data_IF_208592152038
#
_entry.id   IF_208592152038
#
_cell.length_a   1.000
_cell.length_b   1.000
_cell.length_c   1.000
_cell.angle_alpha   90.00
_cell.angle_beta   90.00
_cell.angle_gamma   90.00
#
_symmetry.space_group_name_H-M   'P 1'
#
loop_
_entity.id
_entity.type
_entity.pdbx_description
1 polymer ?
#
# COMPACT_ATOMS: atom_id res chain seq x y z
N UNK A 1 5.68 -11.12 14.64
CA UNK A 1 6.51 -11.40 13.39
C UNK A 1 5.80 -10.24 12.26
N UNK A 2 5.06 -10.95 11.77
CA UNK A 2 4.68 -10.17 10.01
C UNK A 2 3.95 -8.60 10.42
N UNK A 3 3.70 -8.34 11.37
CA UNK A 3 2.84 -7.02 11.56
C UNK A 3 4.40 -5.97 11.49
N UNK A 4 5.49 -6.87 12.52
CA UNK A 4 6.38 -5.20 12.37
C UNK A 4 7.61 -5.35 11.80
N UNK A 5 8.06 -6.53 11.18
CA UNK A 5 9.11 -5.80 10.15
C UNK A 5 8.84 -5.49 9.08
N UNK A 6 7.33 -5.70 8.07
CA UNK A 6 7.66 -4.34 7.30
C UNK A 6 7.27 -3.09 7.58
N UNK A 7 7.11 -2.56 9.00
CA UNK A 7 6.89 -1.08 9.29
C UNK A 7 8.46 -0.54 9.66
N UNK A 8 9.34 -1.77 10.28
CA UNK A 8 10.89 -1.65 10.33
C UNK A 8 11.62 -1.44 9.00
N UNK A 9 11.28 -1.85 8.37
CA UNK A 9 11.35 -1.81 6.83
C UNK A 9 11.79 -0.25 6.24
N UNK A 10 10.21 -0.25 7.06
CA UNK A 10 10.18 1.13 5.70
C UNK A 10 10.29 2.53 6.50
N UNK A 11 10.54 2.08 8.26
CA UNK A 11 10.77 3.07 8.82
C UNK A 11 12.61 3.62 8.65
N UNK A 12 13.44 2.02 8.26
CA UNK A 12 14.87 2.55 7.97
C UNK A 12 15.43 2.57 6.37
N UNK A 13 13.80 2.51 5.69
CA UNK A 13 14.37 3.03 4.18
C UNK A 13 13.53 4.43 4.04
N UNK A 14 13.17 4.77 5.06
CA UNK A 14 12.18 6.36 4.44
C UNK A 14 12.27 7.24 5.85
N UNK A 15 11.64 8.41 5.81
CA UNK A 15 12.35 9.52 6.61
C UNK A 15 10.85 9.72 7.69
N UNK A 16 9.65 9.14 6.89
CA UNK A 16 8.61 9.49 7.23
C UNK A 16 7.61 8.43 7.14
N UNK A 17 7.15 7.73 8.17
CA UNK A 17 6.00 6.46 7.96
C UNK A 17 4.83 7.06 9.05
N UNK A 18 3.34 6.74 8.19
CA UNK A 18 2.86 7.17 9.13
C UNK A 18 1.78 5.86 8.99
N UNK A 19 1.37 5.33 10.52
CA UNK A 19 0.52 4.46 10.13
C UNK A 19 -0.99 4.37 9.80
N UNK A 20 -1.85 3.94 9.50
CA UNK A 20 -3.11 4.14 9.05
C UNK A 20 -4.31 4.17 10.45
N UNK A 21 -5.37 4.54 11.22
CA UNK A 21 -6.11 4.43 11.94
C UNK A 21 -6.18 3.39 12.48
N UNK A 22 -5.76 2.81 13.94
CA UNK A 22 -5.48 2.12 14.79
C UNK A 22 -6.19 0.25 14.11
N UNK A 23 -7.60 1.43 14.21
CA UNK A 23 -8.68 0.31 14.25
C UNK A 23 -9.01 -0.32 12.91
N UNK A 24 -8.17 -0.33 11.79
CA UNK A 24 -7.87 -0.47 10.54
C UNK A 24 -7.01 -1.13 10.04
N UNK A 25 -5.85 -1.56 10.71
CA UNK A 25 -4.19 -2.36 10.66
C UNK A 25 -4.45 -3.57 11.50
N UNK A 26 -3.21 -4.09 11.36
CA UNK A 26 -3.00 -5.60 12.02
C UNK A 26 -4.70 -6.20 11.69
N UNK A 27 -4.58 -7.17 12.66
CA UNK A 27 -6.18 -8.05 12.97
C UNK A 27 -7.25 -7.18 12.60
N UNK A 28 -7.78 -5.77 12.08
CA UNK A 28 -8.51 -4.83 11.98
C UNK A 28 -8.40 -4.74 10.18
N UNK A 29 -7.45 -5.23 9.70
CA UNK A 29 -6.93 -4.80 8.29
C UNK A 29 -7.52 -5.65 7.33
N UNK A 30 -8.91 -4.99 6.59
CA UNK A 30 -9.68 -5.82 5.34
C UNK A 30 -8.15 -5.57 4.42
N UNK A 31 -8.18 -7.08 3.59
CA UNK A 31 -7.82 -7.69 2.08
C UNK A 31 -8.30 -6.20 1.13
N UNK A 32 -6.93 -6.15 0.31
CA UNK A 32 -7.05 -5.36 -0.91
C UNK A 32 -8.14 -5.40 -1.68
N UNK A 33 -8.95 -6.72 -1.60
CA UNK A 33 -9.89 -7.38 -3.18
C UNK A 33 -9.27 -7.95 -4.13
N UNK A 34 -8.34 -7.94 -4.25
CA UNK A 34 -7.29 -8.43 -5.08
C UNK A 34 -7.07 -10.07 -5.27
N UNK A 35 -6.96 -10.53 -3.98
CA UNK A 35 -6.69 -11.99 -3.92
C UNK A 35 -7.89 -12.78 -4.41
N UNK A 36 -7.46 -15.06 -4.15
CA UNK A 36 -8.68 -15.28 -4.07
C UNK A 36 -9.02 -15.42 -5.54
N UNK A 37 -7.81 -14.49 -6.72
CA UNK A 37 -8.17 -15.15 -8.01
C UNK A 37 -9.08 -13.70 -8.72
N UNK A 38 -9.24 -12.98 -8.35
CA UNK A 38 -10.18 -12.07 -8.22
C UNK A 38 -9.72 -11.08 -9.08
N UNK A 39 -8.67 -10.88 -9.36
CA UNK A 39 -7.42 -9.87 -10.15
C UNK A 39 -7.70 -9.80 -11.64
N UNK A 40 -8.75 -10.46 -12.24
CA UNK A 40 -9.17 -10.64 -13.47
C UNK A 40 -9.84 -9.03 -13.66
N UNK A 41 -10.02 -8.58 -14.50
CA UNK A 41 -10.76 -7.22 -15.42
C UNK A 41 -12.32 -7.30 -15.54
N UNK A 42 -12.68 -8.76 -15.69
CA UNK A 42 -14.11 -8.39 -15.76
C UNK A 42 -14.85 -8.53 -13.96
N UNK A 43 -13.83 -8.86 -13.25
CA UNK A 43 -14.61 -8.40 -12.03
C UNK A 43 -14.25 -6.73 -11.06
N UNK A 44 -13.77 -5.88 -12.32
CA UNK A 44 -13.13 -4.07 -11.68
C UNK A 44 -13.88 -3.93 -10.53
N UNK A 45 -15.46 -3.94 -10.94
CA UNK A 45 -16.76 -3.24 -10.11
C UNK A 45 -16.49 -4.03 -8.60
N UNK A 46 -16.53 -5.26 -8.32
CA UNK A 46 -16.23 -6.18 -7.15
C UNK A 46 -15.09 -5.24 -6.48
N UNK A 47 -13.68 -5.53 -7.57
CA UNK A 47 -12.39 -5.39 -6.64
C UNK A 47 -12.38 -3.87 -6.23
N UNK A 48 -13.11 -3.05 -6.59
CA UNK A 48 -13.38 -1.31 -6.11
C UNK A 48 -14.12 -1.33 -5.24
N UNK A 49 -15.25 -2.26 -4.57
CA UNK A 49 -16.12 -2.12 -3.44
C UNK A 49 -15.70 -3.30 -2.93
N UNK A 50 -14.56 -3.55 -2.99
CA UNK A 50 -13.78 -4.63 -1.76
C UNK A 50 -12.64 -3.65 -1.14
N UNK A 51 -12.03 -2.94 -2.23
CA UNK A 51 -10.95 -1.88 -1.98
C UNK A 51 -11.40 -0.76 -0.80
N UNK A 52 -12.54 -0.66 -0.75
CA UNK A 52 -13.59 0.57 -0.20
C UNK A 52 -13.01 0.96 1.23
N UNK A 53 -12.72 0.05 2.17
CA UNK A 53 -12.56 0.06 3.33
C UNK A 53 -10.93 0.25 3.30
N UNK A 54 -10.00 0.05 2.57
CA UNK A 54 -8.77 0.35 2.75
C UNK A 54 -8.64 1.70 2.08
N UNK A 55 -9.42 2.33 1.09
CA UNK A 55 -8.84 3.33 0.49
C UNK A 55 -9.68 4.59 1.65
N UNK A 56 -10.72 4.13 2.31
CA UNK A 56 -10.88 5.31 3.14
C UNK A 56 -10.51 5.68 4.06
N UNK A 57 -9.30 4.42 4.87
CA UNK A 57 -8.21 4.39 5.91
C UNK A 57 -7.26 5.35 5.37
N UNK A 58 -7.00 4.83 3.75
CA UNK A 58 -5.74 5.79 3.15
C UNK A 58 -6.15 7.37 2.76
N UNK A 59 -7.31 7.42 2.93
CA UNK A 59 -7.78 9.12 2.46
C UNK A 59 -7.84 9.89 3.51
N UNK A 60 -7.64 8.88 5.03
CA UNK A 60 -8.00 10.09 5.95
C UNK A 60 -6.67 10.27 6.29
N UNK A 61 -5.44 9.13 6.11
CA UNK A 61 -4.07 9.47 6.57
C UNK A 61 -3.41 10.73 5.70
N UNK A 62 -4.27 10.42 4.49
CA UNK A 62 -4.07 11.49 2.93
C UNK A 62 -4.15 12.89 3.74
N UNK A 63 -5.90 12.77 3.83
CA UNK A 63 -5.94 14.33 4.61
C UNK A 63 -5.26 15.08 6.21
N UNK A 64 -4.78 14.16 6.64
CA UNK A 64 -4.84 14.37 7.94
C UNK A 64 -2.98 14.56 8.43
N UNK A 65 -2.19 13.77 7.45
CA UNK A 65 -0.91 13.70 7.73
C UNK A 65 -0.07 14.12 6.06
N UNK A 66 -1.14 13.94 4.87
CA UNK A 66 -0.23 14.40 3.86
C UNK A 66 0.77 13.55 3.38
N UNK A 67 0.11 12.25 3.31
CA UNK A 67 0.88 10.60 2.94
C UNK A 67 0.62 11.25 1.67
N UNK A 68 1.85 10.55 0.45
CA UNK A 68 2.23 10.56 -0.86
C UNK A 68 1.96 9.50 -1.40
N UNK A 69 2.31 8.18 -0.79
CA UNK A 69 2.28 6.84 -0.74
C UNK A 69 1.83 5.81 0.03
N UNK A 70 1.50 4.63 -0.03
CA UNK A 70 0.73 3.89 0.23
C UNK A 70 1.86 2.70 -0.13
N UNK A 71 2.44 1.91 0.80
CA UNK A 71 3.11 0.46 0.94
C UNK A 71 2.85 -0.46 1.26
N UNK A 72 2.91 -1.54 -0.16
CA UNK A 72 2.38 -2.71 0.20
C UNK A 72 3.34 -3.61 -0.11
N UNK A 73 3.44 -5.28 0.82
CA UNK A 73 4.69 -5.46 0.73
C UNK A 73 4.54 -6.98 -0.03
N UNK A 74 2.53 -7.27 -0.21
CA UNK A 74 2.14 -8.23 -1.46
C UNK A 74 1.66 -7.34 -2.79
N UNK A 75 2.16 -8.46 -3.89
CA UNK A 75 2.87 -8.29 -5.44
C UNK A 75 1.26 -8.78 -5.82
N UNK A 76 0.03 -8.71 -5.15
CA UNK A 76 -1.04 -8.86 -5.42
C UNK A 76 -1.84 -7.41 -4.97
N UNK A 77 -1.40 -7.28 -3.69
CA UNK A 77 -2.05 -5.70 -2.76
C UNK A 77 -1.17 -4.61 -3.94
N UNK A 78 -0.31 -4.49 -4.67
CA UNK A 78 0.35 -3.50 -5.34
C UNK A 78 -0.55 -3.69 -6.64
N UNK A 79 -0.77 -4.61 -7.41
CA UNK A 79 -1.51 -4.71 -8.47
C UNK A 79 -3.01 -4.30 -8.52
N UNK A 80 -3.62 -4.58 -7.54
CA UNK A 80 -4.65 -4.20 -7.28
C UNK A 80 -5.19 -3.10 -7.04
N UNK A 81 -4.38 -2.33 -6.19
CA UNK A 81 -4.49 -0.92 -5.92
C UNK A 81 -3.76 0.27 -7.27
N UNK A 82 -3.16 -0.42 -7.80
CA UNK A 82 -2.61 0.02 -9.08
C UNK A 82 -4.02 0.78 -9.95
N UNK A 83 -4.55 -0.17 -9.86
CA UNK A 83 -5.89 -0.28 -10.99
C UNK A 83 -7.30 0.31 -10.27
N UNK A 84 -7.34 0.28 -8.99
CA UNK A 84 -8.17 0.18 -8.13
C UNK A 84 -8.71 1.86 -7.42
N UNK A 85 -7.19 2.59 -7.21
CA UNK A 85 -7.00 3.69 -6.44
C UNK A 85 -7.40 4.46 -7.77
N UNK A 86 -7.33 5.12 -8.46
CA UNK A 86 -7.67 6.02 -9.38
C UNK A 86 -9.56 6.07 -9.53
N UNK A 87 -10.38 4.86 -9.19
CA UNK A 87 -11.82 4.91 -9.00
C UNK A 87 -12.26 5.80 -7.83
N UNK A 88 -11.08 6.56 -6.64
CA UNK A 88 -11.29 6.87 -5.46
C UNK A 88 -10.76 8.16 -5.98
N UNK A 89 -10.36 8.81 -6.88
CA UNK A 89 -9.69 9.86 -7.19
C UNK A 89 -8.17 10.12 -6.45
N UNK A 90 -7.50 8.78 -6.26
CA UNK A 90 -5.90 8.66 -5.89
C UNK A 90 -5.72 8.17 -7.00
N UNK A 91 -3.90 8.61 -6.99
CA UNK A 91 -2.86 8.49 -8.31
C UNK A 91 -2.81 6.84 -8.47
N UNK A 92 -2.27 6.40 -9.66
CA UNK A 92 -2.14 4.93 -10.05
C UNK A 92 -0.41 4.91 -9.08
N UNK A 93 0.34 5.80 -9.08
CA UNK A 93 1.69 5.79 -8.73
C UNK A 93 1.74 5.88 -7.15
N UNK A 94 0.22 6.31 -6.36
CA UNK A 94 0.44 6.06 -4.90
C UNK A 94 0.86 5.08 -4.62
N UNK A 95 0.51 3.59 -4.80
CA UNK A 95 0.91 2.59 -4.54
C UNK A 95 2.36 1.88 -4.68
N UNK A 96 3.15 1.80 -3.65
CA UNK A 96 4.74 1.02 -3.84
C UNK A 96 4.59 -0.08 -3.13
N UNK A 97 5.64 -0.59 -3.72
CA UNK A 97 6.35 -1.98 -2.99
C UNK A 97 7.48 -1.36 -1.91
N UNK A 98 7.45 -2.17 -0.76
CA UNK A 98 8.07 -2.28 0.15
C UNK A 98 9.33 -2.41 -0.38
N UNK A 99 9.51 -3.42 -0.79
CA UNK A 99 10.95 -4.30 -2.16
C UNK A 99 11.78 -3.00 -2.59
N UNK A 100 10.61 -2.35 -3.22
CA UNK A 100 11.33 -1.15 -3.86
C UNK A 100 11.58 0.24 -3.33
N UNK A 101 10.72 0.79 -1.71
CA UNK A 101 11.49 1.36 -0.98
C UNK A 101 12.64 0.93 -0.16
N UNK A 102 12.61 -0.29 -0.30
CA UNK A 102 13.93 -0.97 0.28
C UNK A 102 15.23 -0.99 -0.76
N UNK A 103 15.03 -1.15 -1.93
CA UNK A 103 16.38 -1.18 -2.80
C UNK A 103 16.49 0.23 -3.34
N UNK A 104 15.35 1.05 -3.37
CA UNK A 104 15.79 2.72 -3.76
C UNK A 104 16.56 3.26 -2.47
N UNK A 105 16.60 2.51 -1.18
CA UNK A 105 17.67 3.10 0.27
C UNK A 105 18.89 2.66 0.18
N UNK A 106 19.15 1.29 -0.70
CA UNK A 106 20.43 0.69 -0.85
C UNK A 106 21.04 2.05 -1.70
N UNK A 107 22.65 2.35 -0.69
CA UNK A 107 23.63 3.00 -1.44
C UNK A 107 25.30 2.40 -1.70
N UNK A 108 25.06 1.73 -2.90
CA UNK A 108 26.22 0.88 -3.36
C UNK A 108 27.54 1.80 -3.45
N UNK A 109 29.04 1.34 -2.97
CA UNK A 109 29.81 2.07 -3.25
C UNK A 109 29.78 1.77 -4.51
N UNK A 110 31.12 2.89 -4.88
CA UNK A 110 31.39 3.37 -6.37
C UNK A 110 32.96 2.15 -5.87
N UNK A 111 32.83 1.01 -6.50
CA UNK A 111 33.97 0.03 -6.87
C UNK A 111 33.61 -0.21 -7.85
N UNK A 112 33.70 0.75 -9.04
CA UNK A 112 34.38 0.64 -10.70
C UNK A 112 35.30 1.45 -10.82
#
# INVERSE_FOLDING_TARGET
>A
GQFTIPRDLIRAACTHFVDMAPDTIHEHTFCCGGGGGLLTDDLIELRVKGALPRAQALQQVIEQHGVTHMAAICAICKSQFTKVLPQYGMGMDMIISVHQLVGDALVFGNEH
#
